data_IF_873678265055
#
_entry.id   IF_873678265055
#
_cell.length_a   1.000
_cell.length_b   1.000
_cell.length_c   1.000
_cell.angle_alpha   90.00
_cell.angle_beta   90.00
_cell.angle_gamma   90.00
#
_symmetry.space_group_name_H-M   'P 1'
#
loop_
_entity.id
_entity.type
_entity.pdbx_description
1 polymer ?
#
# COMPACT_ATOMS: atom_id res chain seq x y z
N UNK A 1 19.62 14.75 -9.96
CA UNK A 1 19.37 13.72 -10.97
C UNK A 1 21.02 14.27 -11.61
N UNK A 2 22.17 13.21 -11.64
CA UNK A 2 23.30 13.42 -12.17
C UNK A 2 23.33 12.65 -13.52
N UNK A 3 23.53 13.47 -15.24
CA UNK A 3 23.43 13.09 -16.12
C UNK A 3 25.06 12.84 -16.52
N UNK A 4 25.74 12.29 -16.71
CA UNK A 4 27.35 11.80 -16.51
C UNK A 4 27.17 12.16 -18.81
N UNK A 5 27.74 12.95 -19.19
CA UNK A 5 27.87 12.80 -20.26
C UNK A 5 29.77 12.54 -20.97
N UNK A 6 29.87 11.37 -20.98
CA UNK A 6 31.34 10.85 -21.85
C UNK A 6 31.31 11.34 -23.28
N UNK A 7 32.43 12.11 -23.16
CA UNK A 7 32.96 12.78 -24.57
C UNK A 7 34.38 12.06 -24.89
N UNK A 8 34.42 11.14 -26.40
CA UNK A 8 35.47 10.47 -26.87
C UNK A 8 36.33 11.24 -27.93
N UNK A 9 37.34 11.54 -27.96
CA UNK A 9 38.14 12.59 -28.99
C UNK A 9 38.42 11.23 -29.70
N UNK A 10 38.64 11.43 -31.22
CA UNK A 10 38.99 10.46 -31.80
C UNK A 10 40.76 9.75 -31.68
N UNK A 11 41.36 10.57 -31.15
CA UNK A 11 43.20 10.71 -31.67
C UNK A 11 43.63 9.73 -30.02
N UNK A 12 42.67 9.50 -28.74
CA UNK A 12 43.61 9.33 -28.05
C UNK A 12 43.00 7.54 -27.28
N UNK A 13 43.17 7.18 -27.03
CA UNK A 13 42.94 5.80 -26.43
C UNK A 13 42.03 5.64 -24.91
N UNK A 14 41.96 6.53 -23.93
CA UNK A 14 41.99 6.41 -23.04
C UNK A 14 40.53 7.46 -22.99
N UNK A 15 39.72 7.05 -21.86
CA UNK A 15 38.94 8.12 -21.47
C UNK A 15 38.94 8.92 -20.31
N UNK A 16 38.93 10.31 -20.63
CA UNK A 16 38.90 11.33 -19.35
C UNK A 16 37.66 11.62 -18.55
N UNK A 17 37.36 10.98 -17.58
CA UNK A 17 36.30 11.28 -16.57
C UNK A 17 36.75 13.01 -16.34
N UNK A 18 35.89 14.10 -16.18
CA UNK A 18 36.04 15.28 -16.14
C UNK A 18 34.79 15.14 -14.97
N UNK A 19 34.87 15.18 -13.75
CA UNK A 19 34.17 15.36 -12.39
C UNK A 19 33.24 16.75 -12.39
N UNK A 20 32.45 17.53 -13.34
CA UNK A 20 31.60 18.92 -12.81
C UNK A 20 31.27 18.76 -11.47
N UNK A 21 32.36 19.67 -10.70
CA UNK A 21 31.59 19.89 -9.37
C UNK A 21 30.35 20.96 -9.22
N UNK A 22 29.01 20.94 -9.27
CA UNK A 22 27.80 21.73 -9.18
C UNK A 22 28.57 22.24 -7.70
N UNK A 23 29.05 23.57 -7.90
CA UNK A 23 28.66 24.61 -7.02
C UNK A 23 27.81 25.25 -6.43
N UNK A 24 27.46 25.09 -4.71
CA UNK A 24 26.10 25.71 -4.29
C UNK A 24 26.66 27.47 -4.74
N UNK A 25 25.38 28.08 -4.30
CA UNK A 25 25.09 29.40 -4.93
C UNK A 25 25.50 30.32 -3.70
N UNK A 26 26.93 30.03 -2.87
CA UNK A 26 27.65 30.73 -1.80
C UNK A 26 28.84 31.50 -2.31
N UNK A 27 29.43 30.81 -3.41
CA UNK A 27 31.06 31.28 -3.84
C UNK A 27 31.29 31.83 -5.20
N UNK A 28 30.36 32.81 -5.74
CA UNK A 28 30.36 33.72 -6.87
C UNK A 28 30.93 34.47 -7.09
N UNK A 29 30.95 35.51 -5.92
CA UNK A 29 31.16 36.45 -5.62
C UNK A 29 32.61 37.03 -5.50
N UNK A 30 33.79 36.49 -5.35
CA UNK A 30 34.98 36.27 -4.86
C UNK A 30 36.55 36.46 -6.40
N UNK A 31 35.88 35.73 -7.32
CA UNK A 31 36.72 35.35 -8.60
C UNK A 31 36.54 36.25 -9.94
N UNK A 32 34.67 37.18 -9.95
CA UNK A 32 34.47 38.02 -11.13
C UNK A 32 35.72 39.32 -10.94
N UNK A 33 35.93 39.83 -9.75
CA UNK A 33 36.73 40.71 -9.19
C UNK A 33 38.17 40.82 -9.90
N UNK A 34 38.62 39.21 -10.04
CA UNK A 34 40.29 39.60 -10.28
C UNK A 34 40.30 39.29 -12.12
N UNK A 35 39.32 38.97 -12.68
CA UNK A 35 39.65 38.73 -14.59
C UNK A 35 39.44 39.92 -15.26
N UNK A 36 38.57 40.57 -14.11
CA UNK A 36 38.38 42.02 -14.98
C UNK A 36 39.54 43.72 -15.01
N UNK A 37 40.34 43.13 -14.37
CA UNK A 37 41.54 43.56 -14.03
C UNK A 37 42.84 44.30 -14.93
N UNK A 38 43.03 43.02 -15.80
CA UNK A 38 44.29 42.32 -16.85
C UNK A 38 44.03 42.46 -17.94
N UNK A 39 42.99 42.76 -18.75
CA UNK A 39 42.55 43.09 -20.44
C UNK A 39 42.76 44.59 -20.78
N UNK A 40 42.38 45.56 -19.34
CA UNK A 40 42.46 46.42 -20.20
C UNK A 40 43.67 48.02 -20.71
N UNK A 41 44.88 46.73 -20.97
CA UNK A 41 46.24 47.65 -21.58
C UNK A 41 46.97 46.92 -22.59
N UNK A 42 46.38 45.99 -23.29
CA UNK A 42 47.01 45.76 -24.88
C UNK A 42 46.27 45.96 -26.04
N UNK A 43 45.37 46.95 -25.94
CA UNK A 43 44.39 47.40 -27.33
C UNK A 43 44.69 48.59 -27.94
N UNK A 44 46.17 49.02 -27.74
CA UNK A 44 47.07 50.48 -28.61
C UNK A 44 48.19 49.88 -29.17
N UNK A 45 47.82 48.72 -30.13
CA UNK A 45 49.09 49.09 -31.38
C UNK A 45 48.29 47.98 -32.56
N UNK A 46 48.29 48.77 -33.55
CA UNK A 46 48.58 48.19 -35.19
C UNK A 46 47.18 47.61 -35.87
N UNK A 47 46.26 48.91 -36.70
CA UNK A 47 45.87 48.90 -38.33
C UNK A 47 47.19 47.81 -39.04
N UNK A 48 46.37 46.78 -39.80
CA UNK A 48 46.59 46.98 -41.19
C UNK A 48 46.25 45.98 -41.87
N UNK A 49 45.25 46.11 -43.08
CA UNK A 49 45.01 45.72 -44.02
C UNK A 49 44.27 43.78 -44.35
N UNK A 50 43.01 43.82 -44.81
CA UNK A 50 42.83 42.68 -45.72
C UNK A 50 43.45 41.35 -45.92
N UNK A 51 42.77 40.48 -46.35
CA UNK A 51 41.76 39.82 -47.33
C UNK A 51 40.64 38.51 -46.61
N UNK A 52 39.49 37.89 -47.33
CA UNK A 52 38.92 37.03 -47.48
C UNK A 52 39.35 35.63 -47.71
N UNK A 53 39.23 34.55 -47.07
CA UNK A 53 39.03 33.22 -47.27
C UNK A 53 37.78 32.67 -46.88
N UNK A 54 37.63 31.93 -48.15
CA UNK A 54 36.53 30.76 -48.44
C UNK A 54 36.65 29.55 -47.49
N UNK A 55 35.99 28.83 -46.83
CA UNK A 55 35.61 27.64 -46.06
C UNK A 55 35.11 26.50 -47.00
N UNK A 56 35.21 25.47 -47.01
CA UNK A 56 34.42 24.68 -48.46
C UNK A 56 33.41 23.67 -47.41
N UNK A 57 32.48 23.48 -47.67
CA UNK A 57 31.37 22.26 -47.50
C UNK A 57 31.67 21.32 -47.35
N UNK A 58 31.39 20.42 -46.17
CA UNK A 58 30.75 19.37 -45.83
C UNK A 58 30.09 18.40 -46.15
N UNK A 59 30.48 16.97 -45.92
CA UNK A 59 29.92 15.61 -46.48
C UNK A 59 28.93 15.26 -44.97
N UNK A 60 27.74 14.81 -45.95
CA UNK A 60 26.40 14.55 -44.80
C UNK A 60 26.98 13.39 -43.95
N UNK A 61 26.87 14.05 -42.60
CA UNK A 61 26.43 12.64 -41.06
C UNK A 61 25.23 11.76 -41.27
N UNK A 62 25.61 10.12 -41.32
CA UNK A 62 24.62 9.59 -40.92
C UNK A 62 24.73 9.72 -39.72
N UNK A 63 22.97 9.74 -38.96
CA UNK A 63 23.00 9.72 -37.77
C UNK A 63 21.85 8.06 -37.96
N UNK A 64 22.88 7.12 -36.84
CA UNK A 64 22.41 5.77 -36.49
C UNK A 64 21.41 6.26 -34.90
N UNK A 65 20.21 6.13 -35.09
CA UNK A 65 19.20 6.26 -33.88
C UNK A 65 19.16 4.72 -33.45
N UNK A 66 20.06 4.18 -32.52
CA UNK A 66 19.91 3.00 -31.76
C UNK A 66 19.08 3.61 -30.95
N UNK A 67 17.65 2.98 -30.96
CA UNK A 67 16.30 2.56 -30.11
C UNK A 67 16.71 1.78 -28.76
N UNK A 68 15.78 2.16 -27.66
CA UNK A 68 17.05 2.09 -26.68
C UNK A 68 16.15 0.65 -25.84
N UNK A 69 16.75 -0.15 -26.41
CA UNK A 69 15.98 -1.86 -26.28
C UNK A 69 16.68 -2.10 -24.72
N UNK A 70 17.51 -1.19 -24.07
CA UNK A 70 17.99 -0.99 -22.52
C UNK A 70 16.71 -0.89 -21.59
N UNK A 71 16.04 0.20 -22.18
CA UNK A 71 15.04 0.38 -21.09
C UNK A 71 13.92 -0.23 -20.72
N UNK A 72 13.60 -1.32 -22.00
CA UNK A 72 12.45 -2.18 -22.06
C UNK A 72 12.76 -3.17 -21.43
N UNK A 73 13.75 -3.96 -21.52
CA UNK A 73 14.70 -5.06 -20.84
C UNK A 73 14.47 -4.84 -19.11
N UNK A 74 15.30 -3.74 -18.74
CA UNK A 74 15.07 -2.93 -16.98
C UNK A 74 13.51 -3.01 -17.07
N UNK A 75 12.43 -2.54 -17.18
CA UNK A 75 11.20 -2.28 -16.87
C UNK A 75 11.02 -3.84 -16.83
N UNK A 76 10.74 -4.92 -17.74
CA UNK A 76 10.50 -6.23 -17.99
C UNK A 76 11.06 -7.24 -16.88
N UNK A 77 12.28 -6.94 -16.14
CA UNK A 77 12.98 -7.59 -15.40
C UNK A 77 12.23 -7.05 -13.78
N UNK A 78 12.13 -5.48 -13.53
CA UNK A 78 11.21 -4.69 -12.77
C UNK A 78 9.64 -5.76 -12.44
N UNK A 79 9.47 -5.60 -13.31
CA UNK A 79 7.42 -5.90 -13.43
C UNK A 79 7.86 -7.81 -13.13
N UNK A 80 8.84 -8.64 -13.78
CA UNK A 80 8.93 -10.10 -13.37
C UNK A 80 9.09 -9.91 -11.94
N UNK A 81 10.08 -9.35 -11.87
CA UNK A 81 10.75 -9.22 -9.71
C UNK A 81 9.24 -9.30 -9.03
N UNK A 82 8.61 -7.80 -9.07
CA UNK A 82 7.19 -7.49 -8.62
C UNK A 82 6.22 -8.76 -8.61
N UNK A 83 5.93 -9.28 -9.90
CA UNK A 83 5.32 -10.24 -10.28
C UNK A 83 5.32 -12.02 -9.29
N UNK A 84 6.91 -12.02 -8.91
CA UNK A 84 7.56 -13.38 -8.31
C UNK A 84 7.53 -12.95 -6.47
N UNK A 85 7.18 -11.56 -6.37
CA UNK A 85 7.51 -11.39 -5.13
C UNK A 85 5.70 -11.50 -4.68
N UNK A 86 4.67 -10.94 -5.44
CA UNK A 86 3.68 -11.17 -5.20
C UNK A 86 3.07 -12.84 -5.40
N UNK A 87 3.42 -13.77 -5.65
CA UNK A 87 3.36 -14.62 -5.72
C UNK A 87 3.62 -15.64 -4.80
N UNK A 88 5.14 -15.12 -4.27
CA UNK A 88 5.30 -15.80 -2.51
C UNK A 88 4.43 -15.16 -1.65
N UNK A 89 3.49 -14.41 -1.60
CA UNK A 89 2.58 -13.80 -0.82
C UNK A 89 1.18 -14.42 -0.90
N UNK A 90 0.88 -15.74 -1.40
CA UNK A 90 -0.52 -16.34 -1.67
C UNK A 90 -0.27 -17.74 -0.41
N UNK A 91 -0.51 -17.23 0.36
CA UNK A 91 -0.54 -18.54 1.84
C UNK A 91 -1.65 -18.32 1.99
N UNK A 92 -2.22 -19.62 1.52
CA UNK A 92 -3.54 -19.85 2.40
C UNK A 92 -4.06 -19.32 3.46
N UNK A 93 -5.03 -18.68 4.24
CA UNK A 93 -5.34 -18.69 5.42
C UNK A 93 -5.35 -20.49 5.94
N UNK A 94 -4.79 -21.40 6.11
CA UNK A 94 -5.13 -22.28 7.21
C UNK A 94 -4.73 -22.12 8.51
N UNK A 95 -5.56 -22.06 9.76
CA UNK A 95 -4.89 -22.04 11.23
C UNK A 95 -4.43 -23.13 11.79
N UNK A 96 -3.15 -22.90 12.28
CA UNK A 96 -2.24 -24.30 12.83
C UNK A 96 -1.93 -23.29 14.16
N UNK A 97 -2.34 -24.66 15.27
CA UNK A 97 -1.75 -23.79 16.54
C UNK A 97 -0.61 -25.15 17.18
N UNK A 98 0.62 -24.44 17.58
CA UNK A 98 1.47 -24.89 17.85
C UNK A 98 0.92 -25.60 19.66
N UNK A 99 1.61 -26.53 19.80
CA UNK A 99 1.47 -26.95 21.31
C UNK A 99 2.56 -26.81 22.04
N UNK A 100 2.00 -26.15 23.37
CA UNK A 100 3.35 -24.89 24.26
C UNK A 100 2.93 -25.41 25.41
N UNK A 101 3.58 -24.72 26.42
CA UNK A 101 3.21 -24.77 27.62
C UNK A 101 2.07 -23.82 27.96
N UNK A 102 1.03 -24.23 28.98
CA UNK A 102 -0.39 -24.15 29.41
C UNK A 102 -0.30 -22.05 29.78
N UNK A 103 1.14 -22.01 29.99
CA UNK A 103 1.12 -20.31 30.15
C UNK A 103 1.32 -19.67 29.17
N UNK A 104 1.19 -19.88 27.90
CA UNK A 104 1.19 -19.45 26.46
C UNK A 104 -0.39 -18.54 26.28
N UNK A 105 -0.69 -17.46 25.67
CA UNK A 105 -1.71 -16.75 25.45
C UNK A 105 -2.05 -18.04 24.26
N UNK A 106 -3.82 -17.48 24.44
CA UNK A 106 -4.62 -18.58 23.67
C UNK A 106 -4.41 -17.50 22.36
N UNK A 107 -4.97 -18.51 21.24
CA UNK A 107 -4.96 -17.95 20.42
C UNK A 107 -6.51 -17.74 19.73
N UNK A 108 -6.80 -16.44 19.36
CA UNK A 108 -8.43 -15.49 19.64
C UNK A 108 -8.65 -15.59 18.63
N UNK A 109 -9.95 -15.94 17.52
CA UNK A 109 -10.07 -15.04 16.65
C UNK A 109 -11.80 -14.36 17.02
N UNK A 110 -12.02 -13.06 17.36
CA UNK A 110 -12.56 -11.91 17.23
C UNK A 110 -13.96 -11.69 16.55
N UNK A 111 -14.94 -12.33 16.39
CA UNK A 111 -15.99 -11.30 15.93
C UNK A 111 -17.16 -10.73 16.45
N UNK A 112 -18.22 -9.79 15.36
CA UNK A 112 -18.95 -8.65 16.31
C UNK A 112 -20.53 -9.41 16.06
N UNK A 113 -21.43 -9.45 17.05
CA UNK A 113 -22.34 -9.81 17.00
C UNK A 113 -23.69 -9.16 17.56
N UNK A 114 -25.06 -8.73 16.97
CA UNK A 114 -25.84 -7.98 17.91
C UNK A 114 -26.70 -8.72 18.70
N UNK A 115 -26.86 -7.95 19.27
CA UNK A 115 -28.30 -8.57 20.85
C UNK A 115 -29.46 -9.04 20.31
N UNK A 116 -29.62 -10.50 20.39
CA UNK A 116 -30.76 -11.65 20.05
C UNK A 116 -30.25 -11.89 18.82
N UNK A 117 -29.12 -11.88 18.70
CA UNK A 117 -29.00 -12.95 17.30
C UNK A 117 -28.03 -14.43 17.79
N UNK A 118 -28.67 -15.27 16.67
CA UNK A 118 -27.96 -16.32 17.22
C UNK A 118 -26.82 -17.13 16.28
N UNK A 119 -25.46 -17.44 17.09
CA UNK A 119 -24.43 -18.08 16.30
C UNK A 119 -24.60 -18.99 16.49
N UNK A 120 -23.80 -20.14 15.66
CA UNK A 120 -23.14 -21.16 15.73
C UNK A 120 -21.55 -20.92 14.47
N UNK A 121 -21.01 -21.76 15.63
CA UNK A 121 -19.51 -22.19 15.40
C UNK A 121 -19.08 -23.56 15.17
N UNK A 122 -19.24 -23.56 14.17
CA UNK A 122 -18.06 -25.14 13.54
C UNK A 122 -16.77 -24.75 14.15
N UNK A 123 -16.56 -25.90 14.78
CA UNK A 123 -15.07 -26.05 14.81
C UNK A 123 -14.46 -27.82 14.62
N UNK A 124 -13.87 -27.70 13.54
CA UNK A 124 -13.33 -29.03 13.04
C UNK A 124 -11.70 -29.27 13.50
N UNK A 125 -11.36 -29.97 14.63
CA UNK A 125 -10.05 -30.09 14.49
C UNK A 125 -9.64 -31.71 14.08
N UNK A 126 -8.19 -31.26 13.27
CA UNK A 126 -7.48 -32.65 12.73
C UNK A 126 -6.74 -32.97 14.90
N UNK A 127 -7.20 -34.50 14.62
CA UNK A 127 -5.95 -35.45 15.47
C UNK A 127 -6.96 -36.09 16.36
N UNK A 128 -6.18 -37.09 17.11
CA UNK A 128 -7.05 -37.71 18.23
C UNK A 128 -6.59 -37.26 19.82
N UNK A 129 -7.31 -37.63 20.60
CA UNK A 129 -7.50 -37.29 21.59
C UNK A 129 -6.51 -38.51 22.32
N UNK A 130 -5.34 -38.02 23.08
CA UNK A 130 -4.17 -38.82 23.82
C UNK A 130 -3.22 -38.85 22.62
N UNK A 131 -3.07 -38.47 21.55
CA UNK A 131 -1.98 -37.73 20.81
C UNK A 131 -0.50 -37.15 21.33
N UNK A 132 -0.81 -36.81 22.26
CA UNK A 132 0.82 -36.04 23.54
C UNK A 132 0.44 -34.59 23.32
N UNK A 133 -0.53 -33.70 22.80
CA UNK A 133 -1.64 -32.87 23.54
C UNK A 133 -2.38 -32.80 23.45
N UNK A 134 -3.29 -31.81 23.77
CA UNK A 134 -4.56 -31.41 24.39
C UNK A 134 -5.08 -30.02 23.75
N UNK A 135 -5.65 -30.14 23.20
CA UNK A 135 -6.32 -28.61 22.57
C UNK A 135 -7.94 -28.48 23.55
N UNK A 136 -8.29 -26.91 24.12
CA UNK A 136 -9.21 -26.81 24.68
C UNK A 136 -9.70 -25.63 23.89
N UNK A 137 -10.72 -25.22 23.94
CA UNK A 137 -11.47 -24.12 23.12
C UNK A 137 -12.18 -23.44 24.59
N UNK A 138 -12.58 -21.97 24.62
CA UNK A 138 -13.41 -21.66 25.13
C UNK A 138 -14.07 -20.13 23.96
N UNK A 139 -15.43 -19.57 24.31
CA UNK A 139 -16.12 -19.36 23.12
C UNK A 139 -16.19 -17.77 24.34
N UNK A 140 -16.32 -16.67 24.33
CA UNK A 140 -15.97 -15.36 25.73
C UNK A 140 -16.83 -14.25 24.84
N UNK A 141 -17.52 -13.22 25.48
CA UNK A 141 -17.69 -12.32 25.15
C UNK A 141 -16.61 -10.92 25.91
N UNK A 142 -16.57 -10.13 24.72
CA UNK A 142 -16.21 -8.66 25.37
C UNK A 142 -16.76 -8.19 26.78
N UNK A 143 -17.94 -8.47 27.05
CA UNK A 143 -18.95 -8.09 28.17
C UNK A 143 -18.49 -8.87 29.54
N UNK A 144 -17.56 -10.34 29.10
CA UNK A 144 -17.27 -11.25 30.21
C UNK A 144 -17.89 -12.54 29.83
N UNK A 145 -19.51 -13.01 29.31
CA UNK A 145 -19.95 -14.04 29.45
C UNK A 145 -19.61 -15.00 28.78
N UNK A 146 -19.33 -16.26 29.29
CA UNK A 146 -18.69 -17.39 28.58
C UNK A 146 -19.67 -18.22 28.36
N UNK A 147 -19.99 -18.22 27.20
CA UNK A 147 -20.96 -19.04 26.23
C UNK A 147 -20.71 -20.83 25.97
N UNK A 148 -19.27 -21.18 25.87
CA UNK A 148 -18.96 -22.20 25.85
C UNK A 148 -17.21 -22.86 26.43
N UNK A 149 -17.10 -23.64 26.99
CA UNK A 149 -15.46 -24.35 27.00
C UNK A 149 -15.92 -25.89 27.19
N UNK A 150 -14.52 -26.16 26.62
CA UNK A 150 -14.30 -27.66 26.32
C UNK A 150 -12.95 -27.86 26.40
N UNK A 151 -12.70 -28.37 27.13
CA UNK A 151 -11.35 -28.83 27.32
C UNK A 151 -10.86 -30.64 26.67
N UNK A 152 -9.57 -30.51 26.02
CA UNK A 152 -9.35 -32.22 25.16
C UNK A 152 -10.53 -32.66 24.38
N UNK A 153 -10.56 -31.92 23.28
CA UNK A 153 -11.72 -32.09 22.20
C UNK A 153 -10.67 -32.08 21.11
N UNK A 154 -11.09 -33.65 20.49
CA UNK A 154 -10.49 -33.42 18.89
C UNK A 154 -12.04 -34.19 17.96
N UNK A 155 -11.71 -33.98 16.25
CA UNK A 155 -12.62 -33.99 15.96
C UNK A 155 -13.82 -32.60 15.49
N UNK A 156 -15.08 -33.03 15.05
CA UNK A 156 -15.89 -32.13 14.79
C UNK A 156 -16.99 -31.43 16.01
N UNK A 157 -17.17 -30.34 16.56
CA UNK A 157 -17.62 -29.32 17.61
C UNK A 157 -18.78 -28.23 16.91
N UNK A 158 -19.98 -28.55 16.87
CA UNK A 158 -21.32 -27.59 16.34
C UNK A 158 -21.74 -26.90 18.00
N UNK A 159 -21.28 -25.44 17.86
CA UNK A 159 -21.95 -24.77 19.03
C UNK A 159 -22.82 -23.63 18.91
N UNK A 160 -24.39 -24.14 19.08
CA UNK A 160 -24.77 -23.08 19.11
C UNK A 160 -25.20 -21.85 20.14
N UNK A 161 -24.94 -20.77 20.31
CA UNK A 161 -25.82 -19.52 21.40
C UNK A 161 -26.33 -18.29 20.66
N UNK A 162 -26.68 -17.93 21.79
CA UNK A 162 -27.54 -16.83 21.37
C UNK A 162 -27.05 -15.28 22.03
N UNK A 163 -26.52 -14.04 21.21
CA UNK A 163 -25.99 -12.84 21.63
C UNK A 163 -26.84 -12.27 22.63
N UNK A 164 -26.25 -11.91 24.28
CA UNK A 164 -27.51 -10.79 25.19
C UNK A 164 -27.16 -9.86 24.78
N UNK A 165 -26.10 -9.21 23.99
CA UNK A 165 -25.70 -7.66 24.06
C UNK A 165 -24.94 -7.37 22.80
N UNK A 166 -25.07 -6.27 21.96
CA UNK A 166 -24.67 -6.24 20.87
C UNK A 166 -23.05 -5.65 21.15
N UNK A 167 -22.31 -6.90 21.56
CA UNK A 167 -20.83 -6.72 21.14
C UNK A 167 -20.33 -7.52 21.03
N UNK A 168 -18.44 -8.25 20.79
CA UNK A 168 -17.50 -8.43 20.30
C UNK A 168 -17.29 -10.25 21.24
N UNK A 169 -17.41 -11.26 20.22
CA UNK A 169 -17.41 -12.62 20.72
C UNK A 169 -15.80 -13.05 20.41
N UNK A 170 -14.87 -13.79 21.43
CA UNK A 170 -13.67 -14.32 21.25
C UNK A 170 -13.71 -15.73 20.96
N UNK A 171 -13.61 -16.41 20.21
CA UNK A 171 -13.50 -18.20 20.17
C UNK A 171 -11.60 -18.35 20.28
N UNK A 172 -11.64 -18.94 21.22
CA UNK A 172 -9.93 -18.87 21.47
C UNK A 172 -9.66 -20.29 21.65
N UNK A 173 -8.89 -20.52 21.83
CA UNK A 173 -7.89 -22.15 21.58
C UNK A 173 -7.10 -22.20 22.42
N UNK A 174 -6.47 -22.77 22.79
CA UNK A 174 -4.67 -23.43 23.68
C UNK A 174 -4.90 -24.93 23.40
N UNK A 175 -3.70 -24.89 22.87
CA UNK A 175 -2.94 -26.24 22.38
C UNK A 175 -1.71 -26.27 23.71
N UNK A 176 -2.20 -27.57 24.87
CA UNK A 176 -0.93 -27.50 25.66
C UNK A 176 -0.25 -28.71 25.27
N UNK A 177 0.90 -28.80 25.41
CA UNK A 177 1.27 -30.17 25.46
C UNK A 177 1.96 -30.97 26.47
N UNK A 178 1.29 -31.71 26.82
CA UNK A 178 1.36 -33.06 27.55
C UNK A 178 2.63 -33.87 27.54
N UNK A 179 3.16 -34.25 26.59
CA UNK A 179 4.79 -34.96 26.53
C UNK A 179 5.80 -34.24 25.90
N UNK A 180 6.41 -34.06 26.89
CA UNK A 180 8.23 -32.96 26.61
C UNK A 180 8.81 -33.80 25.65
N UNK A 181 9.17 -33.22 24.62
CA UNK A 181 10.13 -33.46 23.40
C UNK A 181 9.69 -33.26 22.02
N UNK A 182 8.86 -33.10 21.50
CA UNK A 182 8.18 -32.97 20.06
C UNK A 182 7.82 -31.80 19.73
N UNK A 183 7.99 -31.14 18.66
CA UNK A 183 6.84 -29.94 18.33
C UNK A 183 5.85 -30.74 17.71
N UNK A 184 4.57 -30.42 18.58
CA UNK A 184 3.49 -31.08 17.82
C UNK A 184 2.31 -29.77 17.72
N UNK A 185 1.55 -29.52 16.29
CA UNK A 185 0.55 -28.99 16.11
C UNK A 185 -0.67 -29.52 15.51
N UNK A 186 -1.51 -28.83 15.73
CA UNK A 186 -2.97 -29.02 15.43
C UNK A 186 -3.97 -27.95 15.11
N UNK A 187 -3.91 -28.83 13.65
CA UNK A 187 -4.68 -27.97 12.43
C UNK A 187 -6.11 -28.29 12.97
N UNK A 188 -6.85 -26.61 12.84
CA UNK A 188 -8.14 -26.18 12.76
C UNK A 188 -8.99 -25.43 12.20
N UNK A 189 -9.96 -26.11 11.98
CA UNK A 189 -11.12 -25.36 10.80
C UNK A 189 -11.98 -24.77 11.34
N UNK A 190 -12.33 -23.10 11.60
CA UNK A 190 -13.22 -22.61 12.47
C UNK A 190 -14.59 -21.83 11.23
N UNK A 191 -15.45 -22.41 11.41
CA UNK A 191 -16.57 -21.74 10.26
C UNK A 191 -17.94 -20.69 11.96
N UNK A 192 -17.96 -19.82 11.31
CA UNK A 192 -18.93 -18.96 12.17
C UNK A 192 -19.89 -18.45 11.19
N UNK A 193 -21.20 -19.22 11.80
CA UNK A 193 -22.30 -19.02 11.34
C UNK A 193 -22.97 -17.76 12.12
N UNK A 194 -23.22 -16.61 11.70
CA UNK A 194 -24.61 -15.56 12.34
C UNK A 194 -25.85 -15.27 11.64
N UNK A 195 -27.02 -14.95 12.46
CA UNK A 195 -28.10 -14.52 11.82
C UNK A 195 -28.69 -15.38 11.59
N UNK A 196 -29.14 -15.70 10.07
CA UNK A 196 -29.73 -16.16 9.12
C UNK A 196 -29.70 -17.26 8.98
N UNK A 197 -28.09 -17.96 8.47
CA UNK A 197 -27.39 -18.63 8.06
C UNK A 197 -27.25 -19.37 9.46
N UNK A 198 -27.47 -19.20 10.36
CA UNK A 198 -27.23 -19.89 11.51
C UNK A 198 -28.60 -20.82 12.02
N UNK A 199 -29.53 -20.09 11.52
CA UNK A 199 -30.79 -20.81 11.82
C UNK A 199 -31.13 -22.15 10.69
N UNK A 200 -31.63 -23.11 11.98
CA UNK A 200 -32.14 -24.42 11.27
C UNK A 200 -33.79 -24.66 10.68
N UNK A 201 -33.46 -24.08 9.38
CA UNK A 201 -34.95 -23.63 8.72
C UNK A 201 -35.34 -25.13 8.50
N UNK A 202 -35.16 -26.27 9.10
CA UNK A 202 -35.74 -27.43 9.13
C UNK A 202 -36.34 -28.00 10.04
N UNK A 203 -35.55 -27.11 10.84
CA UNK A 203 -36.27 -27.27 12.69
C UNK A 203 -37.26 -26.22 12.57
N UNK A 204 -37.71 -25.21 12.60
CA UNK A 204 -38.59 -24.24 12.04
C UNK A 204 -39.83 -24.39 11.06
N UNK A 205 -39.17 -25.05 10.11
CA UNK A 205 -40.88 -25.58 9.16
C UNK A 205 -41.27 -26.51 9.98
N UNK A 206 -40.71 -28.00 11.20
CA UNK A 206 -41.12 -28.74 11.80
C UNK A 206 -42.01 -28.18 13.11
N UNK A 207 -41.71 -27.23 13.71
CA UNK A 207 -42.18 -26.06 14.72
C UNK A 207 -43.43 -25.37 14.39
N UNK A 208 -43.44 -24.88 13.53
CA UNK A 208 -44.31 -24.33 12.77
C UNK A 208 -45.65 -24.60 11.72
N UNK A 209 -45.01 -25.95 11.39
CA UNK A 209 -45.79 -26.71 10.45
C UNK A 209 -46.09 -26.00 8.98
N UNK A 210 -45.24 -24.98 8.40
CA UNK A 210 -45.02 -24.52 7.48
C UNK A 210 -45.57 -25.17 5.99
N UNK A 211 -46.03 -24.73 5.10
CA UNK A 211 -45.68 -25.39 3.70
C UNK A 211 -44.35 -25.03 3.03
N UNK A 212 -43.74 -26.30 2.30
CA UNK A 212 -42.95 -25.54 1.98
C UNK A 212 -42.63 -24.05 1.16
N UNK A 213 -43.47 -23.85 0.13
CA UNK A 213 -43.45 -22.47 -0.10
C UNK A 213 -43.56 -21.27 1.24
N UNK A 214 -44.39 -21.51 1.74
CA UNK A 214 -44.24 -20.50 2.96
C UNK A 214 -42.76 -20.35 4.12
N UNK A 215 -42.21 -21.64 3.90
CA UNK A 215 -40.85 -21.28 4.54
C UNK A 215 -40.17 -20.46 3.69
N UNK A 216 -39.63 -20.86 2.64
CA UNK A 216 -38.87 -20.16 1.45
C UNK A 216 -38.81 -18.58 1.11
N UNK A 217 -40.52 -18.22 1.28
CA UNK A 217 -41.09 -16.87 1.87
C UNK A 217 -40.53 -16.39 2.66
N UNK A 218 -40.06 -16.71 3.81
CA UNK A 218 -39.61 -16.14 5.08
C UNK A 218 -38.17 -16.40 5.48
N UNK A 219 -37.95 -17.31 4.59
CA UNK A 219 -36.34 -17.32 4.17
C UNK A 219 -35.96 -16.41 4.04
N UNK A 220 -36.29 -15.96 2.75
CA UNK A 220 -36.27 -14.63 1.67
C UNK A 220 -36.47 -12.85 2.22
N UNK A 221 -37.53 -13.00 3.14
CA UNK A 221 -37.88 -11.90 3.78
C UNK A 221 -36.73 -12.13 4.81
N UNK A 222 -36.02 -12.44 5.90
CA UNK A 222 -35.18 -12.69 6.95
C UNK A 222 -33.29 -12.31 6.46
N UNK A 223 -32.94 -13.24 4.84
CA UNK A 223 -31.97 -12.24 4.36
C UNK A 223 -32.01 -11.19 3.71
N UNK A 224 -33.35 -10.55 3.15
CA UNK A 224 -33.58 -9.16 2.57
C UNK A 224 -33.29 -8.39 3.95
N UNK A 225 -34.19 -8.47 5.02
CA UNK A 225 -33.81 -7.35 5.72
C UNK A 225 -32.45 -7.49 6.42
N UNK A 226 -31.47 -8.33 6.52
CA UNK A 226 -30.16 -8.55 7.01
C UNK A 226 -29.19 -7.69 5.79
N UNK A 227 -29.84 -7.89 4.44
CA UNK A 227 -29.11 -7.18 3.37
C UNK A 227 -29.14 -5.89 3.62
N UNK A 228 -30.72 -5.81 3.79
CA UNK A 228 -30.60 -4.16 3.55
C UNK A 228 -30.18 -3.14 4.52
N UNK A 229 -29.85 -3.95 5.95
CA UNK A 229 -29.07 -3.46 7.42
C UNK A 229 -27.65 -3.23 6.51
N UNK A 230 -27.06 -4.25 6.06
CA UNK A 230 -25.74 -4.25 5.68
C UNK A 230 -25.56 -3.02 4.65
N UNK A 231 -27.04 -2.41 3.51
CA UNK A 231 -26.54 -1.45 2.72
C UNK A 231 -26.84 -0.20 3.37
N UNK A 232 -27.28 -0.36 4.34
CA UNK A 232 -27.43 1.26 5.08
C UNK A 232 -25.65 1.41 5.78
N UNK A 233 -25.55 0.71 6.09
CA UNK A 233 -24.05 0.42 6.79
C UNK A 233 -23.70 0.78 5.66
N UNK A 234 -23.40 0.24 4.47
CA UNK A 234 -22.42 0.48 3.30
C UNK A 234 -22.46 2.04 3.02
N UNK A 235 -23.88 2.43 2.83
CA UNK A 235 -23.88 3.85 2.24
C UNK A 235 -23.41 4.84 3.52
N UNK A 236 -23.65 4.55 4.41
CA UNK A 236 -23.57 5.88 5.90
C UNK A 236 -21.49 5.55 5.92
N UNK A 237 -21.27 4.49 5.22
CA UNK A 237 -19.98 4.46 5.15
C UNK A 237 -19.33 5.21 3.93
N UNK A 238 -19.90 5.04 3.39
CA UNK A 238 -19.62 5.99 2.01
C UNK A 238 -19.53 7.35 2.20
N UNK A 239 -20.90 7.98 2.73
CA UNK A 239 -20.69 8.91 2.99
C UNK A 239 -19.66 9.70 3.55
N UNK A 240 -19.16 9.29 4.57
CA UNK A 240 -18.08 9.55 5.14
C UNK A 240 -16.72 9.32 4.84
N UNK A 241 -16.47 8.30 3.81
CA UNK A 241 -15.20 8.54 2.12
C UNK A 241 -15.35 9.68 1.25
N UNK A 242 -16.47 9.88 1.32
CA UNK A 242 -17.45 10.88 0.16
C UNK A 242 -16.27 12.32 0.85
N UNK A 243 -17.15 12.43 1.88
CA UNK A 243 -16.95 13.77 2.63
C UNK A 243 -14.89 14.02 2.99
N UNK A 244 -14.76 12.95 3.56
CA UNK A 244 -13.82 13.22 3.68
C UNK A 244 -12.20 13.53 2.02
N UNK A 245 -12.65 12.75 1.30
CA UNK A 245 -12.11 12.87 -0.29
C UNK A 245 -12.50 14.00 -0.50
N UNK A 246 -13.84 14.55 -0.32
CA UNK A 246 -14.09 16.31 -0.83
C UNK A 246 -13.31 17.30 -0.07
N UNK A 247 -12.96 16.98 1.35
CA UNK A 247 -12.06 17.75 2.30
C UNK A 247 -10.76 18.35 1.84
N UNK A 248 -10.22 16.53 1.31
CA UNK A 248 -8.89 16.31 0.93
C UNK A 248 -8.48 16.79 0.03
N UNK A 249 -9.55 16.85 -1.10
CA UNK A 249 -9.15 17.23 -2.79
C UNK A 249 -9.25 18.57 -2.43
N UNK A 250 -10.41 19.28 -1.76
CA UNK A 250 -10.26 20.85 -1.18
C UNK A 250 -9.16 21.49 -1.06
N UNK A 251 -8.52 20.81 0.03
CA UNK A 251 -7.49 21.09 0.48
C UNK A 251 -6.08 21.31 -0.58
N UNK A 252 -6.04 20.00 -1.50
CA UNK A 252 -5.00 19.99 -2.13
C UNK A 252 -5.06 21.45 -3.32
N UNK A 253 -6.67 20.92 -3.76
CA UNK A 253 -6.45 22.48 -4.68
C UNK A 253 -6.33 23.78 -4.74
N UNK A 254 -6.66 24.11 -3.22
CA UNK A 254 -6.24 25.21 -2.51
C UNK A 254 -4.55 25.33 -2.62
N UNK A 255 -4.03 24.45 -2.27
CA UNK A 255 -2.39 24.83 -2.49
C UNK A 255 -2.04 24.72 -4.12
N UNK A 256 -2.47 24.19 -4.87
CA UNK A 256 -2.08 24.06 -6.20
C UNK A 256 -2.23 25.75 -6.48
N UNK A 257 -3.71 25.83 -6.36
CA UNK A 257 -3.82 27.61 -6.98
C UNK A 257 -3.05 28.13 -6.49
N UNK A 258 -2.39 28.56 -5.02
CA UNK A 258 -1.45 28.91 -4.42
C UNK A 258 0.20 28.78 -5.02
N UNK A 259 0.13 28.11 -5.90
CA UNK A 259 1.62 27.56 -6.38
C UNK A 259 1.57 28.13 -7.34
N UNK A 260 0.41 27.92 -8.50
CA UNK A 260 0.24 28.48 -9.60
C UNK A 260 0.44 29.87 -9.66
N UNK A 261 -0.29 30.91 -8.72
CA UNK A 261 -0.27 32.38 -8.41
C UNK A 261 1.35 32.88 -8.15
N UNK A 262 1.86 32.03 -7.20
CA UNK A 262 3.30 32.31 -6.34
C UNK A 262 4.50 32.10 -7.83
N UNK A 263 4.41 31.06 -8.79
CA UNK A 263 5.19 31.59 -10.08
C UNK A 263 4.60 32.17 -10.86
N UNK A 264 3.73 32.66 -11.35
CA UNK A 264 3.68 34.00 -12.27
C UNK A 264 4.11 35.54 -11.24
N UNK A 265 3.50 35.20 -10.00
CA UNK A 265 3.93 36.48 -9.62
C UNK A 265 5.35 36.45 -9.49
N UNK A 266 6.42 35.39 -9.02
CA UNK A 266 7.72 35.16 -9.27
C UNK A 266 8.32 35.61 -10.76
N UNK A 267 7.50 35.26 -11.70
CA UNK A 267 8.40 35.26 -13.08
C UNK A 267 8.09 36.93 -13.59
N UNK A 268 6.52 37.09 -13.06
CA UNK A 268 6.51 39.03 -13.32
C UNK A 268 7.70 39.34 -12.22
N UNK A 269 8.08 39.75 -11.66
CA UNK A 269 9.13 39.91 -10.71
C UNK A 269 10.72 39.57 -11.54
N UNK A 270 10.12 38.40 -11.76
CA UNK A 270 12.41 38.54 -12.78
C UNK A 270 11.97 39.21 -13.59
N UNK A 271 11.17 39.37 -14.72
CA UNK A 271 10.98 40.00 -15.56
C UNK A 271 11.29 41.22 -15.37
N UNK A 272 10.63 42.51 -14.83
CA UNK A 272 11.14 43.46 -13.93
C UNK A 272 12.11 43.69 -13.55
N UNK A 273 12.81 42.84 -13.11
CA UNK A 273 14.02 42.92 -12.20
C UNK A 273 15.00 43.16 -13.46
N UNK A 274 14.60 42.14 -14.43
CA UNK A 274 16.12 41.78 -15.71
C UNK A 274 15.28 43.22 -16.38
N UNK A 275 14.65 44.33 -16.72
CA UNK A 275 14.32 44.97 -17.27
C UNK A 275 15.06 46.22 -16.35
N UNK A 276 14.65 46.10 -15.10
CA UNK A 276 15.37 47.24 -14.66
C UNK A 276 17.35 47.29 -14.37
N UNK A 277 17.70 45.74 -14.09
CA UNK A 277 19.55 45.77 -14.41
C UNK A 277 19.46 46.29 -15.86
N UNK A 278 19.33 46.27 -16.75
CA UNK A 278 19.63 46.47 -18.07
C UNK A 278 19.22 48.18 -18.55
N UNK A 279 18.40 48.66 -17.64
CA UNK A 279 18.48 49.94 -17.99
C UNK A 279 19.66 50.33 -17.07
N UNK A 280 19.78 49.95 -15.94
CA UNK A 280 21.00 50.87 -14.66
C UNK A 280 22.02 50.53 -15.59
N UNK A 281 22.22 49.47 -16.73
CA UNK A 281 23.30 49.33 -16.70
C UNK A 281 24.05 49.67 -18.12
N UNK A 282 22.97 50.55 -18.67
CA UNK A 282 23.20 51.34 -20.40
C UNK A 282 23.59 50.31 -21.63
N UNK A 283 23.19 48.79 -21.10
CA UNK A 283 23.65 47.90 -22.82
C UNK A 283 22.81 48.03 -23.26
N UNK A 284 21.26 48.38 -23.27
CA UNK A 284 20.27 48.72 -24.17
C UNK A 284 20.06 50.17 -23.76
#
# INVERSE_FOLDING_TARGET
MYIQIYLRNRSQSSWVSCPIRVFSKRTRREIETRVAHTSEKREKDNKIKSPQAKVPYGRPFEVRIDAPTQLLTMRLSQLLLCVFSLLTAAMALHFEIEAGPETNPPTCIRDFVSEGQLVVVNIVSSGSSGDGQKLNFFIRDSVGNEYRKKNDFSGEVRVPFVAHASAAFDVCFVNVLQRKGRKLTRHIELDIEAGSAARDWNAVQAAEKLKPVELELRKVEELTDEIVGELEYLKAREERLRDTNESTNRRVRNFSICTILALVAFGSWQITYLRNYFKSKHII
#
